data_IF_677644456701
#
_entry.id   IF_677644456701
#
_cell.length_a   1.000
_cell.length_b   1.000
_cell.length_c   1.000
_cell.angle_alpha   90.00
_cell.angle_beta   90.00
_cell.angle_gamma   90.00
#
_symmetry.space_group_name_H-M   'P 1'
#
loop_
_entity.id
_entity.type
_entity.pdbx_description
1 polymer ?
#
# COMPACT_ATOMS: atom_id res chain seq x y z
N UNK A 1 -33.35 17.78 -35.58
CA UNK A 1 -33.08 18.33 -34.69
C UNK A 1 -31.84 17.99 -33.64
N UNK A 2 -30.51 18.52 -33.74
CA UNK A 2 -29.85 18.53 -33.09
C UNK A 2 -29.66 18.62 -31.29
N UNK A 3 -29.75 17.42 -30.70
CA UNK A 3 -29.85 17.67 -29.39
C UNK A 3 -28.44 17.94 -28.82
N UNK A 4 -27.60 19.12 -28.28
CA UNK A 4 -26.67 19.53 -27.95
C UNK A 4 -26.97 19.05 -26.46
N UNK A 5 -25.64 17.87 -26.61
CA UNK A 5 -25.40 17.17 -25.60
C UNK A 5 -24.82 17.95 -24.65
N UNK A 6 -25.04 18.27 -23.43
CA UNK A 6 -24.60 18.61 -22.30
C UNK A 6 -23.22 18.56 -21.90
N UNK A 7 -21.92 19.05 -22.03
CA UNK A 7 -20.55 18.41 -21.59
C UNK A 7 -20.35 17.82 -20.56
N UNK A 8 -21.52 18.24 -19.56
CA UNK A 8 -21.31 17.73 -18.42
C UNK A 8 -21.89 16.23 -17.40
N UNK A 9 -21.70 15.44 -17.38
CA UNK A 9 -22.14 14.29 -16.47
C UNK A 9 -21.83 14.04 -14.99
N UNK A 10 -23.53 13.81 -14.55
CA UNK A 10 -23.30 13.29 -13.15
C UNK A 10 -23.21 12.09 -12.69
N UNK A 11 -22.20 11.50 -11.64
CA UNK A 11 -21.70 10.39 -12.23
C UNK A 11 -22.05 9.96 -10.70
N UNK A 12 -22.19 8.83 -9.85
CA UNK A 12 -22.30 8.50 -8.42
C UNK A 12 -21.54 7.14 -8.32
N UNK A 13 -20.31 7.78 -6.89
CA UNK A 13 -19.44 7.59 -6.93
C UNK A 13 -19.60 7.06 -5.19
N UNK A 14 -18.54 5.60 -4.92
CA UNK A 14 -19.01 5.33 -3.58
C UNK A 14 -17.80 6.63 -2.85
N UNK A 15 -18.40 7.34 -1.69
CA UNK A 15 -17.49 8.33 -0.55
C UNK A 15 -15.91 7.83 -0.49
N UNK A 16 -16.02 6.20 -0.28
CA UNK A 16 -14.69 6.29 -0.07
C UNK A 16 -13.90 6.50 -1.46
N UNK A 17 -14.34 6.21 -2.28
CA UNK A 17 -13.10 6.23 -3.57
C UNK A 17 -13.24 7.66 -3.79
N UNK A 18 -14.17 8.76 -3.27
CA UNK A 18 -14.16 10.19 -3.61
C UNK A 18 -12.70 10.58 -2.90
N UNK A 19 -13.12 10.00 -1.52
CA UNK A 19 -12.11 10.62 -0.35
C UNK A 19 -10.58 10.38 -1.04
N UNK A 20 -10.12 8.95 -1.02
CA UNK A 20 -9.05 8.89 -2.01
C UNK A 20 -9.07 9.12 -2.86
N UNK A 21 -9.47 9.75 -4.33
CA UNK A 21 -9.32 10.85 -4.83
C UNK A 21 -8.84 11.84 -4.62
N UNK A 22 -9.68 12.42 -3.55
CA UNK A 22 -9.24 13.80 -3.33
C UNK A 22 -7.90 14.04 -2.21
N UNK A 23 -7.16 12.69 -1.65
CA UNK A 23 -6.07 12.76 -1.04
C UNK A 23 -5.24 12.68 -2.13
N UNK A 24 -5.21 11.76 -3.22
CA UNK A 24 -4.26 12.06 -4.14
C UNK A 24 -3.84 13.10 -5.08
N UNK A 25 -5.25 13.79 -5.07
CA UNK A 25 -5.26 14.88 -5.75
C UNK A 25 -4.21 16.16 -5.20
N UNK A 26 -4.44 16.36 -4.07
CA UNK A 26 -3.72 17.46 -3.16
C UNK A 26 -2.38 17.45 -3.10
N UNK A 27 -1.57 16.72 -3.74
CA UNK A 27 -0.26 16.91 -4.00
C UNK A 27 0.22 18.22 -4.97
N UNK A 28 -1.43 17.51 -6.63
CA UNK A 28 -0.97 18.12 -7.61
C UNK A 28 -1.49 19.14 -7.53
N UNK A 29 -2.69 20.08 -6.49
CA UNK A 29 -3.17 20.53 -6.53
C UNK A 29 -4.59 20.63 -7.37
N UNK A 30 -4.82 19.13 -8.16
CA UNK A 30 -5.77 18.99 -8.90
C UNK A 30 -7.16 18.75 -7.65
N UNK A 31 -8.21 19.14 -8.75
CA UNK A 31 -9.61 19.10 -8.21
C UNK A 31 -9.94 17.43 -8.56
N UNK A 32 -11.10 17.01 -8.16
CA UNK A 32 -11.52 15.30 -8.40
C UNK A 32 -12.00 15.50 -9.52
N UNK A 33 -12.50 16.03 -10.72
CA UNK A 33 -13.06 15.60 -11.96
C UNK A 33 -11.47 16.09 -12.53
N UNK A 34 -10.88 16.58 -12.39
CA UNK A 34 -9.51 16.74 -13.06
C UNK A 34 -8.40 15.78 -12.59
N UNK A 35 -8.65 14.87 -11.16
CA UNK A 35 -8.20 14.10 -11.26
C UNK A 35 -8.59 12.42 -11.98
N UNK A 36 -10.22 12.11 -12.10
CA UNK A 36 -10.28 11.45 -13.02
C UNK A 36 -10.01 11.59 -13.99
N UNK A 37 -9.91 12.99 -14.96
CA UNK A 37 -9.85 13.13 -16.32
C UNK A 37 -8.29 12.13 -16.62
N UNK A 38 -7.44 12.95 -15.66
CA UNK A 38 -6.27 12.79 -16.21
C UNK A 38 -5.72 10.85 -16.07
N UNK A 39 -6.45 10.19 -15.02
CA UNK A 39 -6.18 8.82 -15.50
C UNK A 39 -7.06 7.85 -16.18
N UNK A 40 -8.55 8.61 -16.62
CA UNK A 40 -9.09 8.15 -17.77
C UNK A 40 -7.80 8.34 -19.36
N UNK A 41 -7.16 9.57 -19.24
CA UNK A 41 -6.33 9.92 -20.21
C UNK A 41 -5.31 8.78 -20.29
N UNK A 42 -4.59 8.99 -19.22
CA UNK A 42 -3.37 7.88 -18.59
C UNK A 42 -3.75 6.24 -19.22
N UNK A 43 -5.25 5.88 -18.37
CA UNK A 43 -5.79 4.55 -19.40
C UNK A 43 -5.76 4.34 -21.09
N UNK A 44 -6.26 5.10 -21.38
CA UNK A 44 -6.58 5.89 -23.01
C UNK A 44 -4.71 5.45 -23.68
N UNK A 45 -4.07 6.13 -22.94
CA UNK A 45 -2.52 6.20 -23.76
C UNK A 45 -1.69 4.79 -23.47
N UNK A 46 -2.28 4.38 -22.30
CA UNK A 46 -1.83 2.85 -22.15
C UNK A 46 -2.32 1.60 -22.93
N UNK A 47 -3.66 1.41 -23.55
CA UNK A 47 -4.24 0.81 -23.93
C UNK A 47 -3.50 0.83 -25.10
N UNK A 48 -3.19 2.39 -25.60
CA UNK A 48 -2.81 2.94 -27.25
C UNK A 48 -1.19 2.66 -27.06
N UNK A 49 -0.38 2.40 -26.65
CA UNK A 49 0.70 2.02 -25.49
C UNK A 49 1.04 0.49 -25.89
N UNK A 50 0.10 -0.32 -26.35
CA UNK A 50 0.33 -1.79 -25.85
C UNK A 50 0.55 -1.94 -24.13
N UNK A 51 0.50 -1.08 -23.29
CA UNK A 51 0.25 -1.50 -21.93
C UNK A 51 -1.26 -2.56 -21.83
N UNK A 52 -1.01 -3.57 -21.75
CA UNK A 52 -1.83 -4.40 -22.17
C UNK A 52 -3.40 -4.52 -20.65
N UNK A 53 -4.25 -4.17 -20.77
CA UNK A 53 -5.64 -4.16 -19.92
C UNK A 53 -4.98 -5.21 -18.77
N UNK A 54 -4.37 -6.68 -19.11
CA UNK A 54 -4.15 -7.71 -18.19
C UNK A 54 -2.30 -7.35 -17.32
N UNK A 55 -1.51 -6.29 -17.62
CA UNK A 55 -0.48 -6.21 -17.40
C UNK A 55 -1.11 -4.99 -16.38
N UNK A 56 -1.55 -4.53 -16.64
CA UNK A 56 -1.78 -3.47 -15.52
C UNK A 56 -2.96 -3.66 -14.49
N UNK A 57 -3.92 -4.79 -14.50
CA UNK A 57 -4.40 -6.08 -13.87
C UNK A 57 -4.20 -6.05 -12.47
N UNK A 58 -2.50 -7.38 -13.66
CA UNK A 58 -1.66 -7.82 -12.95
C UNK A 58 -0.64 -6.94 -12.09
N UNK A 59 -0.10 -5.86 -12.25
CA UNK A 59 0.11 -4.59 -11.48
C UNK A 59 -0.74 -4.25 -10.60
N UNK A 60 -1.92 -4.16 -10.73
CA UNK A 60 -3.31 -4.14 -9.28
C UNK A 60 -3.18 -4.96 -8.29
N UNK A 61 -3.45 -6.16 -8.86
CA UNK A 61 -3.26 -7.67 -8.52
C UNK A 61 -2.26 -8.07 -7.05
N UNK A 62 -1.10 -7.20 -7.25
CA UNK A 62 0.32 -7.12 -6.91
C UNK A 62 0.82 -5.84 -6.12
N UNK A 63 0.00 -4.33 -6.19
CA UNK A 63 -0.36 -4.00 -5.34
C UNK A 63 -0.79 -4.84 -3.75
N UNK A 64 -2.27 -4.73 -4.48
CA UNK A 64 -3.15 -5.21 -3.46
C UNK A 64 -2.96 -6.24 -2.72
N UNK A 65 -2.25 -6.97 -3.07
CA UNK A 65 -1.38 -8.31 -2.25
C UNK A 65 -0.51 -8.32 -1.48
N UNK A 66 0.53 -6.70 -1.90
CA UNK A 66 1.72 -6.47 -1.21
C UNK A 66 0.95 -5.17 -0.04
N UNK A 67 -0.54 -4.08 -0.03
CA UNK A 67 -0.75 -3.56 0.27
C UNK A 67 -2.32 -4.54 1.13
N UNK A 68 -2.73 -5.33 1.12
CA UNK A 68 -3.34 -6.24 1.76
C UNK A 68 -2.75 -6.31 3.28
N UNK A 69 -2.99 -5.53 4.13
CA UNK A 69 -2.49 -6.41 5.93
C UNK A 69 -2.92 -7.35 5.88
N UNK A 70 -1.86 -8.53 6.27
CA UNK A 70 -2.20 -9.35 7.02
C UNK A 70 -3.47 -9.57 7.48
N UNK A 71 -4.28 -10.40 7.38
CA UNK A 71 -6.10 -10.16 7.91
C UNK A 71 -5.57 -9.97 9.68
N UNK A 72 -6.09 -8.81 9.73
CA UNK A 72 -6.01 -8.38 11.45
C UNK A 72 -5.63 -9.92 12.39
N UNK A 73 -4.15 -9.94 12.62
CA UNK A 73 -3.76 -11.10 13.14
C UNK A 73 -4.12 -10.98 14.94
N UNK A 74 -5.58 -11.73 14.74
CA UNK A 74 -6.18 -11.46 16.14
C UNK A 74 -5.38 -11.56 17.50
N UNK A 75 -5.11 -10.85 18.26
CA UNK A 75 -4.66 -10.76 19.43
C UNK A 75 -4.65 -12.24 20.30
N UNK A 76 -5.45 -12.88 20.10
CA UNK A 76 -5.08 -14.71 20.34
C UNK A 76 -4.26 -15.12 19.18
N UNK A 77 -4.46 -14.49 17.40
CA UNK A 77 -2.72 -15.46 16.94
C UNK A 77 -1.79 -15.01 17.59
N UNK A 78 -1.66 -13.91 18.04
CA UNK A 78 -0.28 -13.29 18.55
C UNK A 78 -0.32 -13.80 20.10
N UNK A 79 -0.97 -13.90 21.10
CA UNK A 79 -0.36 -15.06 22.08
C UNK A 79 -0.32 -16.00 21.71
N UNK A 80 -1.12 -16.94 21.07
CA UNK A 80 -0.46 -18.38 20.80
C UNK A 80 0.58 -18.37 20.09
N UNK A 81 1.08 -17.31 19.37
CA UNK A 81 2.55 -17.59 19.15
C UNK A 81 3.54 -17.01 19.75
N UNK A 82 3.29 -16.28 20.90
CA UNK A 82 4.33 -15.82 22.15
C UNK A 82 4.44 -17.05 22.52
N UNK A 83 3.06 -17.76 23.28
CA UNK A 83 3.56 -18.75 24.23
C UNK A 83 4.21 -19.95 23.44
N UNK A 84 3.71 -20.37 21.93
CA UNK A 84 4.55 -21.13 21.63
C UNK A 84 6.04 -21.22 21.46
N UNK A 85 6.84 -19.56 20.96
CA UNK A 85 7.92 -19.39 20.87
C UNK A 85 8.80 -19.58 22.47
N UNK A 86 7.97 -19.16 23.49
CA UNK A 86 8.31 -18.96 24.90
C UNK A 86 8.35 -20.91 25.19
N UNK A 87 7.07 -21.66 24.88
CA UNK A 87 7.36 -23.09 25.66
C UNK A 87 8.41 -24.08 24.43
N UNK A 88 8.68 -23.35 23.14
CA UNK A 88 10.15 -24.13 22.72
C UNK A 88 11.61 -23.51 22.75
N UNK A 89 11.56 -22.56 23.47
CA UNK A 89 12.64 -21.66 24.31
C UNK A 89 12.82 -20.89 22.68
N UNK A 90 12.53 -20.34 21.79
CA UNK A 90 12.40 -19.57 20.38
C UNK A 90 12.56 -18.69 20.80
N UNK A 91 12.18 -17.79 21.79
CA UNK A 91 11.73 -16.54 22.17
C UNK A 91 13.37 -16.17 22.80
N UNK A 92 13.67 -17.25 23.92
CA UNK A 92 14.89 -16.81 24.77
C UNK A 92 16.35 -17.33 23.81
N UNK A 93 16.29 -17.64 22.61
CA UNK A 93 17.29 -17.87 21.48
C UNK A 93 17.43 -16.22 20.94
N UNK A 94 16.12 -15.85 20.51
CA UNK A 94 16.09 -14.82 19.73
C UNK A 94 16.36 -13.43 20.19
N UNK A 95 15.99 -13.55 21.62
CA UNK A 95 16.79 -12.21 22.92
C UNK A 95 18.31 -12.41 22.78
N UNK A 96 19.20 -13.14 23.02
CA UNK A 96 20.22 -13.92 22.88
C UNK A 96 20.99 -13.49 21.63
N UNK A 97 20.35 -13.84 20.47
CA UNK A 97 20.88 -13.41 19.20
C UNK A 97 20.80 -12.06 19.31
N UNK A 98 19.60 -11.49 19.79
CA UNK A 98 19.35 -9.64 19.74
C UNK A 98 20.79 -8.97 20.37
N UNK A 99 20.91 -9.61 21.75
CA UNK A 99 21.63 -8.96 22.53
C UNK A 99 23.12 -9.15 22.34
N UNK A 100 23.57 -10.39 21.70
CA UNK A 100 24.71 -10.37 20.85
C UNK A 100 24.74 -9.35 19.60
N UNK A 101 24.36 -9.49 18.61
CA UNK A 101 24.41 -8.55 17.73
C UNK A 101 24.41 -6.96 18.12
N UNK A 102 23.15 -6.57 19.23
CA UNK A 102 23.82 -5.13 19.84
C UNK A 102 24.90 -5.07 20.29
N UNK A 103 25.49 -5.70 21.37
CA UNK A 103 26.54 -5.99 21.99
C UNK A 103 28.29 -5.83 20.59
N UNK A 104 27.90 -6.09 19.26
CA UNK A 104 29.09 -5.88 18.41
C UNK A 104 28.69 -4.62 17.65
N UNK A 105 27.63 -4.10 17.73
CA UNK A 105 27.19 -2.49 17.17
C UNK A 105 27.87 -1.67 17.92
N UNK A 106 28.04 -1.92 19.36
CA UNK A 106 28.31 -1.19 20.71
C UNK A 106 30.02 -1.27 21.03
N UNK A 107 30.74 -2.36 20.36
CA UNK A 107 31.77 -2.66 20.38
C UNK A 107 32.92 -1.39 19.61
N UNK A 108 32.40 -1.41 18.45
CA UNK A 108 33.57 0.04 17.31
C UNK A 108 34.00 1.36 18.04
N UNK A 109 32.63 1.77 19.31
CA UNK A 109 32.76 2.96 19.76
C UNK A 109 33.89 3.05 21.25
N UNK A 110 34.43 2.44 21.57
CA UNK A 110 35.14 2.22 22.48
C UNK A 110 36.46 2.06 21.99
N UNK A 111 36.88 2.06 21.25
CA UNK A 111 38.33 2.41 20.39
C UNK A 111 39.49 3.75 20.23
N UNK A 112 38.26 4.82 20.65
CA UNK A 112 38.75 5.81 20.04
C UNK A 112 38.78 7.12 21.44
N UNK A 113 39.30 6.90 22.59
CA UNK A 113 39.19 8.45 23.77
C UNK A 113 40.66 7.89 24.16
#
# INVERSE_FOLDING_TARGET
>A
MSTAASPFASVKLPTALVQQAREAAQPQRRSIAGQIEYWATLGRIADETGLTVQEAREAIALYDARHRAPADESLDAIEARFMAAESTGRLAQAVRDTVLANRQKAAPTRRAA
#
